data_IF_158244447205
#
_entry.id   IF_158244447205
#
_cell.length_a   1.000
_cell.length_b   1.000
_cell.length_c   1.000
_cell.angle_alpha   90.00
_cell.angle_beta   90.00
_cell.angle_gamma   90.00
#
_symmetry.space_group_name_H-M   'P 1'
#
loop_
_entity.id
_entity.type
_entity.pdbx_description
1 polymer ?
#
# COMPACT_ATOMS: atom_id res chain seq x y z
N UNK A 1 -15.97 11.29 7.83
CA UNK A 1 -16.01 9.92 7.31
C UNK A 1 -14.45 10.14 6.16
N UNK A 2 -13.50 10.29 6.61
CA UNK A 2 -12.73 10.04 5.41
C UNK A 2 -11.35 8.98 6.33
N UNK A 3 -11.07 8.75 7.69
CA UNK A 3 -10.35 8.20 8.32
C UNK A 3 -10.07 6.49 7.68
N UNK A 4 -11.19 6.14 7.58
CA UNK A 4 -11.41 4.91 6.82
C UNK A 4 -10.29 4.32 5.25
N UNK A 5 -10.30 5.02 4.96
CA UNK A 5 -8.70 4.95 3.51
C UNK A 5 -7.42 4.60 4.46
N UNK A 6 -7.55 4.81 5.22
CA UNK A 6 -6.22 4.76 6.55
C UNK A 6 -5.82 3.24 6.87
N UNK A 7 -7.65 2.49 7.38
CA UNK A 7 -7.02 0.91 6.99
C UNK A 7 -7.02 0.17 6.32
N UNK A 8 -6.56 1.00 4.80
CA UNK A 8 -6.47 0.17 3.44
C UNK A 8 -5.38 -0.80 3.43
N UNK A 9 -4.13 0.12 3.62
CA UNK A 9 -2.96 -0.49 4.43
C UNK A 9 -2.35 -1.55 5.37
N UNK A 10 -3.81 -1.36 6.33
CA UNK A 10 -3.25 -2.45 7.82
C UNK A 10 -4.40 -3.62 7.29
N UNK A 11 -5.48 -3.56 6.19
CA UNK A 11 -6.17 -4.65 5.76
C UNK A 11 -5.21 -5.16 4.27
N UNK A 12 -4.24 -4.53 3.44
CA UNK A 12 -3.42 -4.86 2.62
C UNK A 12 -2.45 -5.71 3.51
N UNK A 13 -1.65 -5.29 4.37
CA UNK A 13 -0.76 -5.91 5.21
C UNK A 13 -1.00 -7.29 5.90
N UNK A 14 -2.78 -7.35 6.53
CA UNK A 14 -2.55 -8.57 6.83
C UNK A 14 -3.37 -10.37 6.04
N UNK A 15 -3.03 -9.62 4.84
CA UNK A 15 -3.31 -11.80 3.96
C UNK A 15 -1.81 -11.41 3.64
N UNK A 16 -0.95 -12.36 4.85
CA UNK A 16 0.24 -12.78 4.06
C UNK A 16 0.83 -13.74 3.05
N UNK A 17 -0.21 -14.81 3.02
CA UNK A 17 -0.56 -16.01 2.19
C UNK A 17 -0.68 -15.46 0.80
N UNK A 18 -0.98 -14.38 0.15
CA UNK A 18 -1.70 -13.66 -0.78
C UNK A 18 -0.27 -13.10 -1.88
N UNK A 19 0.66 -12.77 -0.51
CA UNK A 19 2.00 -12.09 -1.06
C UNK A 19 3.89 -13.03 -0.32
N UNK A 20 3.47 -14.23 0.59
CA UNK A 20 4.43 -14.58 0.85
C UNK A 20 4.72 -15.81 -0.30
N UNK A 21 4.30 -16.01 -1.81
CA UNK A 21 5.29 -16.08 -2.90
C UNK A 21 6.55 -15.53 -2.91
N UNK A 22 7.23 -16.15 -3.31
CA UNK A 22 8.78 -15.32 -3.70
C UNK A 22 8.34 -15.00 -5.32
N UNK A 23 7.54 -15.47 -6.35
CA UNK A 23 7.15 -15.09 -7.53
C UNK A 23 5.87 -14.58 -7.40
N UNK A 24 6.19 -13.40 -8.49
CA UNK A 24 7.14 -12.74 -9.30
C UNK A 24 8.29 -12.11 -9.08
N UNK A 25 9.86 -12.21 -9.25
CA UNK A 25 10.80 -11.50 -8.72
C UNK A 25 10.91 -10.45 -9.95
N UNK A 26 11.29 -9.06 -9.47
CA UNK A 26 11.33 -7.89 -10.16
C UNK A 26 12.91 -7.58 -10.14
N UNK A 27 13.44 -7.80 -11.30
CA UNK A 27 15.26 -7.14 -10.93
C UNK A 27 16.26 -8.08 -10.16
N UNK A 28 15.68 -9.22 -9.88
CA UNK A 28 16.25 -10.12 -9.08
C UNK A 28 15.57 -9.66 -6.96
N UNK A 29 15.19 -8.65 -7.02
CA UNK A 29 13.92 -8.64 -5.99
C UNK A 29 12.98 -9.52 -5.75
N UNK A 30 12.72 -10.18 -4.79
CA UNK A 30 11.27 -10.75 -4.32
C UNK A 30 9.91 -10.33 -4.56
N UNK A 31 9.00 -11.02 -4.14
CA UNK A 31 7.93 -10.63 -4.58
C UNK A 31 7.14 -10.02 -3.20
N UNK A 32 7.09 -10.73 -2.06
CA UNK A 32 7.11 -9.73 -0.81
C UNK A 32 7.87 -8.25 -0.67
N UNK A 33 9.13 -7.99 -0.84
CA UNK A 33 9.85 -6.48 -0.97
C UNK A 33 9.50 -5.77 -1.64
N UNK A 34 9.42 -6.04 -3.12
CA UNK A 34 9.06 -5.09 -4.13
C UNK A 34 7.25 -4.48 -3.97
N UNK A 35 6.59 -5.62 -3.50
CA UNK A 35 5.21 -5.14 -2.89
C UNK A 35 4.91 -4.43 -1.86
N UNK A 36 5.84 -4.31 -1.44
CA UNK A 36 5.58 -3.71 0.44
C UNK A 36 6.20 -2.29 -0.12
N UNK A 37 7.32 -2.20 -1.39
CA UNK A 37 7.48 -0.85 -1.65
C UNK A 37 6.57 0.04 -2.24
N UNK A 38 5.89 -0.81 -2.95
CA UNK A 38 4.81 -0.45 -3.90
C UNK A 38 4.13 0.16 -3.14
N UNK A 39 3.52 -0.53 -1.99
CA UNK A 39 2.50 0.31 -0.74
C UNK A 39 3.16 1.34 -0.23
N UNK A 40 4.49 1.01 -0.24
CA UNK A 40 4.65 2.85 0.52
C UNK A 40 4.77 4.13 -0.41
N UNK A 41 4.74 3.66 -1.70
CA UNK A 41 4.53 4.95 -2.39
C UNK A 41 2.59 4.87 -2.44
N UNK A 42 1.92 3.85 -2.68
CA UNK A 42 0.74 4.22 -2.51
C UNK A 42 -0.34 4.80 -1.78
N UNK A 43 0.44 4.37 -0.33
CA UNK A 43 0.13 4.88 0.70
C UNK A 43 0.54 6.51 1.45
N UNK A 44 1.62 6.60 0.35
CA UNK A 44 2.18 8.27 0.16
C UNK A 44 1.08 9.05 -0.16
N UNK A 45 0.58 8.47 -1.98
CA UNK A 45 -0.18 8.70 -2.94
C UNK A 45 -1.49 8.89 -2.13
N UNK A 46 -1.94 8.07 -1.38
CA UNK A 46 -3.42 8.03 -1.02
C UNK A 46 -3.55 9.20 0.08
N UNK A 47 -2.34 9.32 0.83
CA UNK A 47 -2.01 10.34 1.82
C UNK A 47 -2.50 11.83 1.22
N UNK A 48 -1.43 11.99 0.54
CA UNK A 48 -1.81 13.10 -0.51
C UNK A 48 -2.70 13.47 -1.03
N UNK A 49 -3.69 12.60 -1.85
CA UNK A 49 -4.85 12.63 -2.47
C UNK A 49 -5.73 12.85 -0.80
N UNK A 50 -5.88 12.53 -0.11
CA UNK A 50 -6.96 12.72 1.13
C UNK A 50 -6.79 13.95 1.67
N UNK A 51 -5.32 14.64 2.02
CA UNK A 51 -4.79 15.75 2.02
C UNK A 51 -5.56 16.93 1.38
N UNK A 52 -5.56 16.66 -0.23
CA UNK A 52 -6.13 17.88 -0.71
C UNK A 52 -7.68 17.57 -0.97
N UNK A 53 -7.84 16.49 -0.86
CA UNK A 53 -9.18 16.32 -1.35
C UNK A 53 -10.25 17.09 0.14
N UNK A 54 -9.52 16.61 1.77
CA UNK A 54 -10.34 17.25 3.04
C UNK A 54 -9.42 18.48 3.16
N UNK A 55 -8.19 19.66 2.54
CA UNK A 55 -8.18 21.19 2.11
C UNK A 55 -9.45 21.42 1.45
N UNK A 56 -9.67 21.09 0.41
CA UNK A 56 -10.67 21.39 -0.45
C UNK A 56 -12.31 22.18 0.34
N UNK A 57 -12.36 21.69 1.72
CA UNK A 57 -13.23 22.34 2.45
C UNK A 57 -12.45 23.69 3.41
#
# INVERSE_FOLDING_TARGET
MYFLLLAIPCVAVLWPPFYASVEPRLAGVPFFYWYQFLWIILTALLTVFVYFATKKK
#
